data_IF_637187448474
#
_entry.id   IF_637187448474
#
_cell.length_a   1.000
_cell.length_b   1.000
_cell.length_c   1.000
_cell.angle_alpha   90.00
_cell.angle_beta   90.00
_cell.angle_gamma   90.00
#
_symmetry.space_group_name_H-M   'P 1'
#
loop_
_entity.id
_entity.type
_entity.pdbx_description
1 polymer ?
#
# COMPACT_ATOMS: atom_id res chain seq x y z
N UNK A 1 -19.41 0.02 4.24
CA UNK A 1 -19.49 -0.30 5.72
C UNK A 1 -19.14 -1.82 5.60
N UNK A 2 -19.97 -2.39 4.75
CA UNK A 2 -19.96 -3.63 4.34
C UNK A 2 -19.04 -4.20 3.69
N UNK A 3 -17.83 -3.90 3.00
CA UNK A 3 -16.56 -4.19 2.87
C UNK A 3 -15.59 -4.18 3.64
N UNK A 4 -15.56 -3.51 4.60
CA UNK A 4 -14.71 -3.53 6.05
C UNK A 4 -15.07 -4.39 6.72
N UNK A 5 -16.27 -5.16 7.13
CA UNK A 5 -16.56 -5.74 7.69
C UNK A 5 -16.50 -7.21 7.06
N UNK A 6 -16.26 -7.60 6.01
CA UNK A 6 -15.86 -8.67 5.44
C UNK A 6 -14.73 -9.22 5.10
N UNK A 7 -13.74 -7.66 4.62
CA UNK A 7 -12.48 -7.39 4.89
C UNK A 7 -11.90 -8.30 5.76
N UNK A 8 -12.53 -7.94 7.26
CA UNK A 8 -11.68 -7.84 8.55
C UNK A 8 -12.56 -9.47 8.84
N UNK A 9 -13.65 -9.77 8.20
CA UNK A 9 -14.22 -11.34 8.97
C UNK A 9 -13.37 -12.03 8.08
N UNK A 10 -13.04 -12.34 6.86
CA UNK A 10 -12.36 -12.84 6.13
C UNK A 10 -10.72 -13.40 7.27
N UNK A 11 -10.28 -11.91 7.49
CA UNK A 11 -8.65 -11.77 7.78
C UNK A 11 -8.85 -12.87 9.37
N UNK A 12 -10.00 -12.27 10.01
CA UNK A 12 -10.23 -13.16 11.45
C UNK A 12 -10.63 -14.42 10.83
N UNK A 13 -11.09 -14.88 10.10
CA UNK A 13 -11.43 -16.42 9.70
C UNK A 13 -10.13 -17.19 9.35
N UNK A 14 -9.31 -16.76 8.81
CA UNK A 14 -8.28 -17.48 7.97
C UNK A 14 -6.57 -17.10 8.57
N UNK A 15 -6.49 -16.45 9.58
CA UNK A 15 -5.71 -15.68 10.86
C UNK A 15 -4.02 -16.56 10.25
N UNK A 16 -3.77 -17.46 10.55
CA UNK A 16 -3.41 -18.04 10.60
C UNK A 16 -2.37 -18.15 9.23
N UNK A 17 -3.20 -18.53 7.80
CA UNK A 17 -3.09 -18.47 7.05
C UNK A 17 -2.60 -17.07 6.36
N UNK A 18 -3.10 -15.75 6.80
CA UNK A 18 -2.86 -14.47 6.06
C UNK A 18 -1.19 -14.23 7.00
N UNK A 19 -1.43 -14.38 7.76
CA UNK A 19 0.02 -13.90 8.92
C UNK A 19 1.54 -15.23 8.63
N UNK A 20 0.88 -16.07 7.64
CA UNK A 20 2.13 -16.98 7.29
C UNK A 20 2.78 -16.58 6.11
N UNK A 21 1.80 -15.74 5.12
CA UNK A 21 2.44 -14.81 4.14
C UNK A 21 3.06 -13.60 3.90
N UNK A 22 2.75 -12.59 5.40
CA UNK A 22 2.87 -12.15 5.68
C UNK A 22 4.18 -11.43 6.62
N UNK A 23 4.48 -12.62 7.00
CA UNK A 23 5.72 -12.18 8.15
C UNK A 23 7.03 -11.87 7.43
N UNK A 24 6.83 -12.94 6.34
CA UNK A 24 8.50 -12.86 6.31
C UNK A 24 8.64 -11.49 5.13
N UNK A 25 7.61 -11.07 4.44
CA UNK A 25 8.09 -9.48 3.30
C UNK A 25 8.08 -8.80 4.86
N UNK A 26 6.71 -8.56 5.84
CA UNK A 26 7.42 -7.21 6.46
C UNK A 26 8.47 -7.48 7.53
N UNK A 27 9.14 -8.64 7.68
CA UNK A 27 10.85 -8.77 8.41
C UNK A 27 11.44 -8.37 7.13
N UNK A 28 11.35 -8.29 6.17
CA UNK A 28 12.52 -7.94 5.36
C UNK A 28 12.08 -6.28 4.47
N UNK A 29 10.93 -6.01 4.22
CA UNK A 29 10.54 -4.84 4.07
C UNK A 29 10.87 -3.81 5.49
N UNK A 30 9.95 -3.86 6.36
CA UNK A 30 9.38 -3.05 7.69
C UNK A 30 11.24 -3.01 8.12
N UNK A 31 11.84 -4.31 8.52
CA UNK A 31 13.28 -4.28 8.73
C UNK A 31 14.22 -4.17 8.66
N UNK A 32 14.57 -4.13 6.73
CA UNK A 32 15.65 -3.20 6.09
C UNK A 32 15.69 -2.30 5.53
N UNK A 33 14.32 -1.65 5.29
CA UNK A 33 14.34 -0.81 3.95
C UNK A 33 13.05 0.41 5.08
N UNK A 34 12.78 0.74 6.08
CA UNK A 34 12.13 1.21 6.38
C UNK A 34 10.69 2.50 5.42
N UNK A 35 9.84 1.57 5.35
CA UNK A 35 9.20 1.89 4.21
C UNK A 35 8.29 2.96 4.31
N UNK A 36 8.13 3.40 5.52
CA UNK A 36 7.54 4.63 5.93
C UNK A 36 8.24 5.83 6.22
N UNK A 37 9.17 5.90 5.38
CA UNK A 37 10.55 7.40 5.94
C UNK A 37 9.97 8.75 5.39
N UNK A 38 8.66 8.62 4.92
CA UNK A 38 7.81 9.86 4.47
C UNK A 38 7.15 10.43 5.38
N UNK A 39 6.64 9.53 6.38
CA UNK A 39 6.40 9.53 7.61
C UNK A 39 6.96 10.52 8.82
N UNK A 40 8.52 9.89 8.71
CA UNK A 40 9.11 10.36 9.53
C UNK A 40 9.98 12.09 9.27
N UNK A 41 9.91 12.25 7.91
CA UNK A 41 10.05 13.32 7.40
C UNK A 41 9.03 14.08 7.69
N UNK A 42 7.95 14.13 7.71
CA UNK A 42 6.83 15.27 8.22
C UNK A 42 7.37 15.23 9.91
N UNK A 43 7.87 14.90 10.48
CA UNK A 43 8.16 15.06 12.21
C UNK A 43 9.14 15.58 11.90
N UNK A 44 10.38 15.23 10.96
CA UNK A 44 12.24 16.24 11.05
C UNK A 44 11.76 17.02 10.58
N UNK A 45 10.60 17.32 9.44
CA UNK A 45 10.67 18.61 8.71
C UNK A 45 10.68 20.29 9.36
N UNK A 46 10.36 19.88 10.74
CA UNK A 46 10.24 21.30 11.58
C UNK A 46 11.59 21.54 12.33
N UNK A 47 12.56 20.46 11.55
CA UNK A 47 14.07 20.51 12.27
C UNK A 47 14.93 21.14 10.76
N UNK A 48 14.43 20.66 9.17
CA UNK A 48 15.24 21.37 8.84
C UNK A 48 15.30 22.29 8.07
N UNK A 49 16.46 23.16 7.81
CA UNK A 49 17.08 23.41 7.40
C UNK A 49 17.19 23.54 5.55
N UNK A 50 16.34 24.49 5.03
CA UNK A 50 15.94 24.36 3.40
C UNK A 50 16.66 25.31 3.02
N UNK A 51 17.65 25.22 2.46
CA UNK A 51 18.17 25.76 1.47
C UNK A 51 18.14 25.93 0.20
N UNK A 52 17.76 24.50 -0.08
CA UNK A 52 17.53 24.40 -1.87
C UNK A 52 16.61 23.25 -2.33
N UNK A 53 16.12 22.61 -3.24
CA UNK A 53 15.48 21.42 -3.46
C UNK A 53 16.01 20.08 -2.74
N UNK A 54 17.38 19.99 -3.23
CA UNK A 54 18.26 18.87 -2.89
C UNK A 54 18.33 18.63 -1.10
N UNK A 55 18.36 19.53 -0.52
CA UNK A 55 17.60 19.24 0.99
C UNK A 55 16.66 18.61 1.24
N UNK A 56 15.60 18.76 0.51
CA UNK A 56 14.25 18.36 0.86
C UNK A 56 14.20 16.85 0.10
N UNK A 57 14.84 16.77 -1.16
CA UNK A 57 15.03 15.22 -1.85
C UNK A 57 15.76 14.29 -1.18
N UNK A 58 17.09 14.82 -0.86
CA UNK A 58 18.01 13.85 0.34
C UNK A 58 17.21 13.12 1.40
N UNK A 59 16.39 14.12 2.34
CA UNK A 59 15.82 13.86 3.28
C UNK A 59 14.28 12.86 2.83
N UNK A 60 14.04 12.95 1.75
CA UNK A 60 12.85 11.92 1.01
C UNK A 60 13.54 10.87 0.64
N UNK A 61 14.67 10.94 0.17
CA UNK A 61 15.37 9.41 -0.76
C UNK A 61 16.43 9.30 -0.27
N UNK A 62 16.48 7.92 0.63
CA UNK A 62 17.49 7.70 0.88
C UNK A 62 18.56 6.99 -0.56
N UNK A 63 19.84 7.54 -0.41
CA UNK A 63 20.56 7.07 -1.49
C UNK A 63 21.54 6.20 -1.78
N UNK A 64 21.44 5.51 -0.49
CA UNK A 64 22.58 4.49 -0.59
C UNK A 64 22.54 3.26 -1.35
N UNK A 65 23.32 2.92 -1.80
CA UNK A 65 23.33 1.90 -2.95
C UNK A 65 23.05 0.39 -2.45
N UNK A 66 23.57 0.26 -0.92
CA UNK A 66 22.92 -1.01 -0.56
C UNK A 66 21.40 -0.90 -0.37
N UNK A 67 20.87 0.19 -0.04
CA UNK A 67 19.19 0.27 0.20
C UNK A 67 18.53 0.17 -1.24
N UNK A 68 19.22 0.55 -2.46
CA UNK A 68 18.63 0.06 -3.82
C UNK A 68 19.25 -0.87 -4.04
N UNK A 69 20.20 -2.03 -3.49
CA UNK A 69 20.26 -3.23 -4.01
C UNK A 69 19.08 -3.86 -2.96
N UNK A 70 18.71 -3.56 -1.85
CA UNK A 70 17.76 -4.07 -0.67
C UNK A 70 16.62 -3.81 -1.16
N UNK A 71 16.39 -2.80 -2.20
CA UNK A 71 14.69 -2.44 -2.62
C UNK A 71 14.17 -3.22 -3.71
N UNK A 72 15.40 -4.14 -4.56
CA UNK A 72 15.70 -4.80 -5.36
C UNK A 72 15.17 -6.36 -4.73
N UNK A 73 15.89 -6.66 -3.81
CA UNK A 73 15.75 -8.25 -3.30
C UNK A 73 13.88 -8.20 -2.69
N UNK A 74 13.86 -7.04 -2.11
CA UNK A 74 12.50 -6.78 -1.43
C UNK A 74 11.34 -6.83 -2.36
N UNK A 75 11.77 -6.24 -3.64
CA UNK A 75 10.75 -6.12 -4.77
C UNK A 75 10.44 -7.53 -5.03
N UNK A 76 11.56 -8.80 -5.35
CA UNK A 76 11.36 -9.28 -6.12
C UNK A 76 10.60 -10.68 -4.70
N UNK A 77 10.81 -10.84 -3.81
CA UNK A 77 10.45 -11.36 -2.38
C UNK A 77 9.07 -10.96 -2.44
N UNK A 78 8.43 -9.72 -2.61
CA UNK A 78 7.25 -9.15 -2.46
C UNK A 78 6.63 -9.95 -3.88
N UNK A 79 6.94 -9.69 -4.77
CA UNK A 79 6.06 -10.31 -6.14
C UNK A 79 5.77 -11.81 -5.74
N UNK A 80 6.81 -12.15 -5.36
CA UNK A 80 6.70 -13.90 -4.99
C UNK A 80 5.46 -14.42 -4.28
N UNK A 81 5.76 -13.62 -3.04
CA UNK A 81 4.82 -13.78 -1.59
C UNK A 81 3.11 -13.35 -2.03
N UNK A 82 3.35 -12.28 -2.86
CA UNK A 82 2.23 -11.75 -2.93
C UNK A 82 1.41 -11.94 -3.78
N UNK A 83 1.70 -12.81 -5.67
CA UNK A 83 1.52 -13.72 -6.13
C UNK A 83 1.05 -14.77 -5.37
N UNK A 84 1.47 -15.83 -4.43
CA UNK A 84 1.37 -17.09 -3.62
C UNK A 84 -0.15 -16.35 -2.86
N UNK A 85 0.12 -14.96 -1.74
CA UNK A 85 -1.19 -15.05 -1.32
C UNK A 85 -2.39 -14.44 -2.26
N UNK A 86 -2.49 -13.75 -3.23
CA UNK A 86 -3.27 -13.26 -4.03
C UNK A 86 -3.68 -14.24 -4.64
N UNK A 87 -3.40 -15.66 -5.25
CA UNK A 87 -3.84 -16.81 -5.93
C UNK A 87 -4.84 -17.59 -4.73
N UNK A 88 -4.58 -17.51 -3.63
CA UNK A 88 -4.57 -18.41 -2.56
C UNK A 88 -5.98 -17.69 -2.45
N UNK A 89 -6.09 -16.27 -1.90
CA UNK A 89 -7.49 -15.57 -2.05
C UNK A 89 -8.19 -15.72 -2.95
N UNK A 90 -8.07 -15.46 -4.14
CA UNK A 90 -9.24 -15.90 -5.30
C UNK A 90 -9.32 -17.02 -5.16
N UNK A 91 -8.67 -18.40 -5.00
CA UNK A 91 -9.24 -19.74 -5.15
C UNK A 91 -10.07 -20.02 -4.02
N UNK A 92 -10.19 -19.26 -2.98
CA UNK A 92 -10.76 -19.96 -1.58
C UNK A 92 -11.97 -18.70 -1.68
N UNK A 93 -11.96 -17.80 -2.51
CA UNK A 93 -13.21 -16.34 -2.88
C UNK A 93 -14.16 -17.59 -4.09
N UNK A 94 -13.28 -18.18 -5.02
CA UNK A 94 -13.81 -18.82 -6.30
C UNK A 94 -14.32 -20.15 -6.06
N UNK A 95 -13.76 -20.86 -5.16
CA UNK A 95 -13.77 -22.50 -4.66
C UNK A 95 -14.59 -22.84 -3.08
N UNK A 96 -14.45 -21.95 -2.83
CA UNK A 96 -14.60 -22.40 -1.07
C UNK A 96 -13.63 -22.63 -0.43
N UNK A 97 -12.85 -23.20 -0.91
CA UNK A 97 -11.37 -24.01 0.09
C UNK A 97 -10.49 -23.41 -0.62
N UNK A 98 -9.46 -23.42 0.94
CA UNK A 98 -8.12 -23.23 0.67
C UNK A 98 -7.76 -24.26 -0.19
N UNK A 99 -6.30 -24.08 -0.94
CA UNK A 99 -5.29 -25.15 -1.59
C UNK A 99 -4.18 -24.51 -1.27
N UNK A 100 -2.95 -24.40 -0.11
CA UNK A 100 -1.81 -24.01 0.03
C UNK A 100 -0.86 -25.29 -0.84
N UNK A 101 -1.30 -26.13 -1.16
CA UNK A 101 -0.30 -27.26 -2.05
C UNK A 101 0.29 -26.95 -3.43
N UNK A 102 -1.00 -25.87 -3.80
CA UNK A 102 -1.29 -25.72 -5.33
C UNK A 102 -0.41 -24.07 -5.35
N UNK A 103 0.18 -23.51 -4.46
CA UNK A 103 0.41 -22.44 -4.24
C UNK A 103 1.81 -21.80 -5.09
N UNK A 104 2.72 -22.80 -5.63
CA UNK A 104 3.85 -22.85 -6.81
C UNK A 104 2.87 -22.62 -8.16
N UNK A 105 1.81 -22.95 -8.12
CA UNK A 105 1.42 -22.58 -9.43
C UNK A 105 0.01 -21.14 -9.54
N UNK A 106 0.01 -20.97 -8.64
CA UNK A 106 -0.91 -19.73 -8.00
C UNK A 106 0.61 -18.51 -8.18
N UNK A 107 1.89 -18.47 -7.76
CA UNK A 107 3.01 -17.82 -8.28
C UNK A 107 2.90 -17.92 -9.82
N UNK A 108 3.39 -18.68 -10.55
CA UNK A 108 3.40 -18.92 -11.91
C UNK A 108 2.05 -18.16 -12.54
N UNK A 109 0.95 -18.43 -11.85
CA UNK A 109 0.06 -17.69 -13.33
C UNK A 109 0.04 -16.10 -12.82
N UNK A 110 0.46 -15.61 -11.34
CA UNK A 110 -0.41 -14.32 -11.05
C UNK A 110 1.04 -13.33 -10.67
N UNK A 111 2.19 -13.96 -11.22
CA UNK A 111 3.63 -13.33 -11.17
C UNK A 111 3.47 -12.35 -12.41
N UNK A 112 3.19 -12.56 -13.64
CA UNK A 112 3.21 -11.56 -14.60
C UNK A 112 2.47 -10.56 -14.44
N UNK A 113 1.14 -10.58 -13.82
CA UNK A 113 0.09 -9.60 -13.51
C UNK A 113 0.32 -8.87 -12.01
N UNK A 114 0.92 -9.28 -11.07
CA UNK A 114 1.49 -9.17 -9.75
C UNK A 114 2.89 -7.88 -10.14
N UNK A 115 3.96 -8.39 -11.00
CA UNK A 115 4.86 -7.36 -11.44
C UNK A 115 5.18 -6.66 -12.19
N UNK A 116 3.86 -6.63 -12.67
CA UNK A 116 3.20 -5.23 -13.72
C UNK A 116 2.56 -4.39 -12.61
N UNK A 117 1.81 -4.41 -11.92
CA UNK A 117 1.26 -3.50 -10.91
C UNK A 117 1.93 -3.12 -9.78
N UNK A 118 3.29 -3.94 -9.40
CA UNK A 118 3.89 -3.19 -8.45
C UNK A 118 4.90 -2.17 -8.92
N UNK A 119 5.31 -2.61 -10.11
CA UNK A 119 6.14 -1.74 -10.92
C UNK A 119 5.50 -0.11 -10.99
N UNK A 120 3.95 0.09 -11.69
CA UNK A 120 3.13 0.93 -11.52
C UNK A 120 3.23 1.38 -10.51
N UNK A 121 2.88 0.93 -9.89
CA UNK A 121 2.68 1.39 -7.80
C UNK A 121 4.28 2.07 -7.53
N UNK A 122 5.63 1.11 -7.83
CA UNK A 122 6.71 1.88 -7.55
C UNK A 122 7.03 2.99 -8.11
N UNK A 123 6.60 2.96 -9.44
CA UNK A 123 6.78 4.34 -10.21
C UNK A 123 5.85 5.88 -9.74
N UNK A 124 4.45 5.30 -9.61
CA UNK A 124 3.81 6.20 -9.14
C UNK A 124 3.85 6.51 -7.28
N UNK A 125 4.19 6.02 -7.02
CA UNK A 125 4.69 6.15 -5.39
C UNK A 125 6.27 7.02 -5.49
N UNK A 126 7.16 7.02 -6.46
CA UNK A 126 8.59 7.92 -6.51
C UNK A 126 8.16 8.99 -6.59
N UNK A 127 7.16 9.36 -8.02
CA UNK A 127 6.64 10.33 -8.79
C UNK A 127 5.78 11.46 -7.18
N UNK A 128 4.81 10.39 -6.53
CA UNK A 128 4.28 10.85 -5.67
C UNK A 128 5.58 11.68 -4.43
N UNK A 129 6.73 10.86 -3.91
CA UNK A 129 7.51 11.49 -3.55
C UNK A 129 8.37 12.50 -4.03
N UNK A 130 8.65 12.47 -5.20
CA UNK A 130 9.02 13.75 -5.79
C UNK A 130 7.82 14.95 -5.86
N UNK A 131 7.00 14.69 -6.50
CA UNK A 131 5.69 15.80 -5.85
C UNK A 131 5.91 16.61 -5.16
N UNK A 132 5.82 15.32 -3.54
CA UNK A 132 5.52 15.98 -2.43
C UNK A 132 6.73 16.65 -1.86
N UNK A 133 7.99 16.66 -2.05
CA UNK A 133 9.63 17.35 -2.35
C UNK A 133 9.36 18.61 -2.87
N UNK A 134 8.74 18.52 -4.27
CA UNK A 134 8.66 20.05 -5.02
C UNK A 134 7.21 20.75 -4.15
N UNK A 135 6.36 19.79 -3.69
CA UNK A 135 5.53 20.96 -2.87
C UNK A 135 5.94 21.98 -1.67
N UNK A 136 7.04 20.95 -0.93
CA UNK A 136 7.21 21.57 0.09
C UNK A 136 8.42 22.34 -0.12
N UNK A 137 9.53 22.62 -1.15
CA UNK A 137 10.15 23.90 -1.31
C UNK A 137 9.45 24.44 -1.91
N UNK A 138 8.47 24.55 -2.95
CA UNK A 138 7.47 25.72 -3.58
C UNK A 138 6.76 26.56 -2.02
N UNK A 139 6.34 26.22 -1.33
CA UNK A 139 5.99 26.75 -0.03
C UNK A 139 6.98 27.57 0.73
N UNK A 140 8.50 26.62 0.65
CA UNK A 140 9.58 27.22 1.54
C UNK A 140 9.61 28.54 0.81
N UNK A 141 9.88 28.63 -0.80
CA UNK A 141 9.85 30.43 -1.91
C UNK A 141 9.14 31.11 -1.52
N UNK A 142 7.70 30.51 -1.24
CA UNK A 142 6.34 31.32 -1.50
C UNK A 142 6.24 32.64 -0.46
N UNK A 143 6.94 31.78 0.94
CA UNK A 143 6.98 32.18 2.17
C UNK A 143 8.20 32.75 2.66
N UNK A 144 9.53 33.03 1.67
CA UNK A 144 10.49 33.71 1.65
C UNK A 144 11.57 32.80 2.90
N UNK A 145 11.45 31.75 2.62
CA UNK A 145 12.10 31.51 4.01
C UNK A 145 13.29 30.18 3.71
N UNK A 146 14.26 30.72 2.49
CA UNK A 146 15.00 29.95 2.40
C UNK A 146 16.16 30.01 3.27
N UNK A 147 17.20 29.34 3.69
CA UNK A 147 17.75 29.38 4.70
C UNK A 147 17.28 29.12 6.15
N UNK A 148 16.33 28.97 6.58
CA UNK A 148 15.86 28.89 7.93
C UNK A 148 14.81 27.58 7.57
N UNK A 149 14.48 27.29 9.12
CA UNK A 149 13.67 26.06 9.31
C UNK A 149 12.43 26.50 8.99
N UNK A 150 11.28 25.40 9.06
CA UNK A 150 10.05 25.94 8.54
C UNK A 150 8.62 26.67 10.20
N UNK A 151 8.51 27.63 9.88
CA UNK A 151 7.10 28.02 10.95
C UNK A 151 6.16 27.17 11.28
N UNK A 152 5.28 27.44 12.29
CA UNK A 152 4.57 26.55 12.42
C UNK A 152 3.28 26.91 11.62
N UNK A 153 3.15 27.95 10.82
CA UNK A 153 2.19 28.35 9.88
C UNK A 153 2.39 27.18 8.75
N UNK A 154 3.86 27.50 8.18
CA UNK A 154 4.16 26.51 6.86
C UNK A 154 3.68 25.15 7.12
N UNK A 155 4.31 24.56 8.37
CA UNK A 155 3.91 23.22 9.20
C UNK A 155 2.57 22.82 9.01
N UNK A 156 1.53 23.69 9.18
CA UNK A 156 0.39 23.62 8.91
C UNK A 156 -0.43 23.32 7.54
N UNK A 157 0.07 24.51 7.05
CA UNK A 157 -0.21 24.71 5.45
C UNK A 157 0.17 23.35 5.04
N UNK A 158 1.14 22.70 5.29
CA UNK A 158 1.94 21.21 4.96
C UNK A 158 1.29 20.27 5.60
N UNK A 159 1.17 20.31 6.16
CA UNK A 159 -0.46 18.93 6.46
C UNK A 159 -1.47 19.23 5.85
N UNK A 160 -1.83 20.41 5.89
CA UNK A 160 -3.34 19.82 5.10
C UNK A 160 -2.72 19.59 3.48
N UNK A 161 -1.90 20.37 2.86
CA UNK A 161 -1.53 19.85 1.54
C UNK A 161 -1.25 17.96 1.47
N UNK A 162 -0.59 17.79 2.32
CA UNK A 162 -0.18 16.39 2.83
C UNK A 162 -1.27 15.28 2.81
N UNK A 163 -2.17 15.90 3.35
CA UNK A 163 -3.38 15.19 3.56
C UNK A 163 -4.92 15.05 2.23
N UNK A 164 -4.49 16.29 1.56
CA UNK A 164 -5.07 16.46 -0.04
C UNK A 164 -4.28 15.39 -1.01
N UNK A 165 -3.47 15.78 -1.12
CA UNK A 165 -1.99 14.42 -1.89
C UNK A 165 -2.19 13.14 -0.92
N UNK A 166 -2.43 12.83 0.25
CA UNK A 166 -2.88 11.23 0.40
C UNK A 166 -3.93 11.08 -0.14
N UNK A 167 -4.97 11.95 0.15
CA UNK A 167 -6.55 11.15 -0.66
C UNK A 167 -6.50 10.67 -1.98
N UNK A 168 -5.47 11.54 -2.76
CA UNK A 168 -5.23 11.38 -4.47
C UNK A 168 -4.24 10.14 -4.19
N UNK A 169 -3.94 9.90 -3.72
CA UNK A 169 -2.67 8.23 -3.79
C UNK A 169 -3.65 7.32 -3.37
N UNK A 170 -4.35 7.67 -2.21
CA UNK A 170 -5.29 6.28 -2.00
C UNK A 170 -6.29 6.05 -2.62
N UNK A 171 -6.84 7.10 -3.60
CA UNK A 171 -7.83 6.74 -4.92
C UNK A 171 -6.40 6.21 -5.69
N UNK A 172 -5.83 6.26 -5.98
CA UNK A 172 -4.69 5.61 -7.56
C UNK A 172 -4.18 3.87 -7.05
N UNK A 173 -3.81 4.19 -5.63
CA UNK A 173 -3.73 2.55 -5.13
C UNK A 173 -5.03 1.51 -5.09
N UNK A 174 -6.03 2.14 -4.77
CA UNK A 174 -7.61 1.67 -4.77
C UNK A 174 -7.84 0.90 -6.24
N UNK A 175 -7.96 2.04 -6.77
CA UNK A 175 -7.65 1.65 -8.18
C UNK A 175 -6.54 0.75 -8.90
N UNK A 176 -5.73 0.67 -8.47
CA UNK A 176 -4.58 0.03 -8.95
C UNK A 176 -4.97 -1.75 -8.62
N UNK A 177 -4.98 -1.59 -7.25
CA UNK A 177 -5.65 -2.78 -6.39
C UNK A 177 -6.78 -3.49 -7.35
N UNK A 178 -7.83 -2.81 -7.89
CA UNK A 178 -8.82 -3.27 -8.04
C UNK A 178 -8.17 -3.80 -9.45
N UNK A 179 -8.09 -2.67 -10.17
CA UNK A 179 -7.46 -3.58 -11.89
C UNK A 179 -6.71 -4.47 -11.74
N UNK A 180 -5.59 -4.34 -10.65
CA UNK A 180 -4.44 -5.98 -10.87
C UNK A 180 -5.96 -7.10 -10.30
N UNK A 181 -6.32 -7.21 -9.45
CA UNK A 181 -7.62 -8.03 -9.30
C UNK A 181 -8.44 -8.53 -10.62
N UNK A 182 -8.60 -7.59 -10.90
CA UNK A 182 -9.51 -7.80 -13.04
C UNK A 182 -8.45 -8.88 -13.77
N UNK A 183 -7.26 -8.43 -13.85
CA UNK A 183 -6.24 -8.84 -14.70
C UNK A 183 -5.88 -10.18 -13.77
N UNK A 184 -6.27 -10.61 -12.47
CA UNK A 184 -5.82 -11.82 -12.40
C UNK A 184 -7.08 -12.95 -12.31
N UNK A 185 -8.36 -12.15 -12.17
CA UNK A 185 -9.74 -12.90 -12.67
C UNK A 185 -9.80 -12.82 -13.93
N UNK A 186 -9.51 -12.11 -14.67
CA UNK A 186 -10.49 -11.83 -16.12
C UNK A 186 -9.04 -12.44 -17.02
N UNK A 187 -8.27 -11.82 -16.91
CA UNK A 187 -6.86 -12.31 -17.90
C UNK A 187 -6.84 -11.53 -18.74
N UNK A 188 -7.62 -10.44 -18.68
CA UNK A 188 -7.50 -8.87 -19.15
C UNK A 188 -6.07 -7.84 -19.46
N UNK A 189 -5.97 -7.24 -20.37
CA UNK A 189 -5.00 -6.38 -20.51
C UNK A 189 -4.91 -5.42 -19.65
N UNK A 190 -3.50 -4.83 -18.87
CA UNK A 190 -3.76 -3.74 -17.67
C UNK A 190 -4.22 -2.84 -18.11
N UNK A 191 -4.27 -1.83 -19.37
CA UNK A 191 -5.54 -0.62 -19.66
C UNK A 191 -6.88 -0.85 -19.85
N UNK A 192 -7.45 -2.20 -20.34
CA UNK A 192 -8.41 -2.73 -19.77
C UNK A 192 -9.24 -3.11 -19.05
N UNK A 193 -8.21 -3.49 -18.01
CA UNK A 193 -8.18 -3.45 -15.82
C UNK A 193 -8.81 -2.25 -15.46
N UNK A 194 -7.67 -1.31 -16.17
CA UNK A 194 -7.70 -0.05 -14.99
C UNK A 194 -8.99 0.54 -15.59
N UNK A 195 -9.91 0.63 -17.08
CA UNK A 195 -10.89 0.83 -17.83
C UNK A 195 -11.77 0.48 -16.97
N UNK A 196 -11.98 -1.07 -16.58
CA UNK A 196 -13.24 -1.45 -16.19
C UNK A 196 -13.30 -1.41 -14.39
N UNK A 197 -12.12 -1.23 -13.67
CA UNK A 197 -11.81 -1.15 -12.42
C UNK A 197 -12.43 0.79 -11.62
N UNK A 198 -11.79 1.21 -12.86
CA UNK A 198 -12.42 2.70 -12.86
C UNK A 198 -14.23 2.84 -13.03
N UNK A 199 -14.92 2.26 -14.04
CA UNK A 199 -16.40 2.10 -14.29
C UNK A 199 -17.07 1.27 -12.92
N UNK A 200 -16.09 0.65 -12.33
CA UNK A 200 -16.84 -0.62 -11.14
C UNK A 200 -16.52 0.34 -9.83
N UNK A 201 -15.63 1.59 -9.68
CA UNK A 201 -15.53 2.21 -8.56
C UNK A 201 -16.28 3.39 -8.87
N UNK A 202 -17.17 3.22 -10.29
CA UNK A 202 -18.14 4.62 -10.61
C UNK A 202 -18.74 4.78 -9.57
N UNK A 203 -19.06 6.33 -8.85
CA UNK A 203 -20.32 6.75 -7.86
C UNK A 203 -19.80 6.08 -6.06
N UNK A 204 -18.62 5.20 -6.49
CA UNK A 204 -18.54 4.41 -5.04
C UNK A 204 -16.90 4.80 -4.17
N UNK A 205 -15.83 5.76 -4.86
CA UNK A 205 -14.90 6.54 -5.31
C UNK A 205 -14.58 6.34 -3.71
N UNK A 206 -15.30 7.49 -2.97
CA UNK A 206 -15.33 7.38 -1.26
C UNK A 206 -15.14 6.22 -0.39
N UNK A 207 -16.24 5.35 -0.82
CA UNK A 207 -16.13 4.05 -0.39
C UNK A 207 -14.64 3.30 -0.73
N UNK A 208 -14.08 3.34 -1.57
CA UNK A 208 -13.02 2.93 -1.55
C UNK A 208 -11.66 3.62 -1.29
N UNK A 209 -11.72 4.68 -0.91
CA UNK A 209 -10.68 5.71 -0.68
C UNK A 209 -10.63 5.35 0.83
N UNK A 210 -11.85 5.46 1.57
CA UNK A 210 -11.45 5.47 2.97
C UNK A 210 -11.13 3.87 3.36
N UNK A 211 -11.80 3.11 2.61
CA UNK A 211 -11.02 1.21 2.76
C UNK A 211 -9.44 1.59 2.74
N UNK A 212 -9.16 2.35 1.46
CA UNK A 212 -7.69 2.20 1.81
C UNK A 212 -7.24 2.69 2.77
N UNK A 213 -7.63 4.32 3.13
CA UNK A 213 -6.94 5.04 4.19
C UNK A 213 -7.19 5.12 5.85
N UNK A 214 -8.46 3.62 6.31
CA UNK A 214 -8.27 3.27 7.44
C UNK A 214 -7.09 2.23 7.99
N UNK A 215 -6.32 1.57 7.47
CA UNK A 215 -4.95 0.65 7.50
C UNK A 215 -3.97 2.17 8.07
N UNK A 216 -3.52 3.42 7.11
CA UNK A 216 -2.65 4.51 7.62
C UNK A 216 -3.17 5.03 8.48
N UNK A 217 -4.50 5.02 9.36
CA UNK A 217 -4.87 5.64 10.79
C UNK A 217 -4.12 4.92 11.66
N UNK A 218 -3.70 3.84 11.95
CA UNK A 218 -3.44 2.74 12.33
C UNK A 218 -2.01 2.77 12.38
N UNK A 219 -1.27 2.87 11.15
CA UNK A 219 0.18 2.58 10.82
C UNK A 219 0.75 4.00 11.41
N UNK A 220 0.09 5.43 10.90
CA UNK A 220 0.62 6.68 11.42
C UNK A 220 0.94 6.90 12.81
N UNK A 221 -0.02 6.67 13.37
CA UNK A 221 0.66 7.39 14.93
C UNK A 221 1.35 6.15 15.31
N UNK A 222 1.60 5.19 14.86
CA UNK A 222 2.78 3.68 15.26
C UNK A 222 3.59 3.78 14.86
N UNK A 223 4.26 4.37 13.92
CA UNK A 223 5.24 4.50 12.79
C UNK A 223 6.11 6.12 13.44
N UNK A 224 5.31 6.81 13.87
CA UNK A 224 5.65 8.37 14.46
C UNK A 224 5.67 8.36 16.00
N UNK A 225 5.26 7.73 16.83
CA UNK A 225 5.60 6.77 17.82
C UNK A 225 7.14 5.96 17.64
N UNK A 226 7.02 5.03 16.90
CA UNK A 226 8.22 4.75 16.93
C UNK A 226 9.48 5.07 16.49
N UNK A 227 9.42 6.62 15.75
CA UNK A 227 10.28 7.11 15.24
C UNK A 227 10.84 8.23 16.71
N UNK A 228 9.90 8.45 17.56
CA UNK A 228 9.59 9.51 18.40
C UNK A 228 10.77 8.65 19.79
N UNK A 229 10.01 7.26 19.87
CA UNK A 229 10.66 6.51 21.10
C UNK A 229 11.87 5.25 20.67
N UNK A 230 12.42 5.51 19.56
CA UNK A 230 13.26 4.83 19.10
C UNK A 230 13.26 3.33 18.52
N UNK A 231 12.06 3.01 18.63
CA UNK A 231 11.67 1.07 18.37
C UNK A 231 11.10 1.36 16.82
N UNK A 232 11.70 2.33 15.91
CA UNK A 232 11.33 2.40 14.18
C UNK A 232 11.24 0.86 13.90
N UNK A 233 11.92 -0.25 14.24
CA UNK A 233 12.32 -1.50 13.15
C UNK A 233 10.97 -2.08 13.73
N UNK A 234 10.47 -2.02 14.70
CA UNK A 234 9.40 -3.18 15.16
C UNK A 234 8.24 -2.36 14.91
N UNK A 235 8.12 -0.88 14.56
CA UNK A 235 6.71 -0.21 14.20
C UNK A 235 6.57 -0.55 12.44
N UNK A 236 7.56 -0.18 11.78
CA UNK A 236 7.75 -0.64 10.35
C UNK A 236 7.20 -1.94 10.45
N UNK A 237 8.11 -3.02 10.66
CA UNK A 237 7.46 -4.12 10.41
C UNK A 237 5.92 -4.83 10.46
N UNK A 238 5.43 -4.08 11.92
CA UNK A 238 4.22 -4.29 12.49
C UNK A 238 3.06 -3.42 11.10
N UNK A 239 3.78 -2.03 10.87
CA UNK A 239 3.10 -1.23 9.69
C UNK A 239 2.99 -2.11 8.71
N UNK A 240 4.23 -2.27 7.88
CA UNK A 240 4.43 -3.63 6.47
C UNK A 240 2.80 -5.06 6.80
N UNK A 241 3.38 -5.67 7.90
CA UNK A 241 2.29 -6.59 8.56
C UNK A 241 1.02 -6.29 8.54
N UNK A 242 0.17 -5.54 8.87
CA UNK A 242 -1.20 -4.44 8.70
C UNK A 242 -1.63 -4.18 7.48
N UNK A 243 -0.45 -3.54 6.71
CA UNK A 243 -0.90 -2.84 5.29
C UNK A 243 -1.48 -4.55 4.78
N UNK A 244 0.24 -5.78 4.51
CA UNK A 244 0.08 -6.50 3.51
C UNK A 244 -1.38 -7.66 3.94
N UNK A 245 -1.40 -7.74 5.35
CA UNK A 245 -2.88 -8.78 5.83
C UNK A 245 -4.07 -7.93 5.03
N UNK A 246 -4.04 -6.42 5.12
CA UNK A 246 -5.50 -5.81 4.94
C UNK A 246 -5.73 -5.50 3.50
N UNK A 247 -4.65 -5.28 2.93
CA UNK A 247 -5.08 -4.64 1.00
C UNK A 247 -5.36 -5.32 0.62
N UNK A 248 -4.86 -6.71 0.04
CA UNK A 248 -5.33 -7.96 -0.69
C UNK A 248 -6.39 -8.38 -0.41
N UNK A 249 -7.08 -8.32 0.40
CA UNK A 249 -8.14 -9.30 1.22
C UNK A 249 -9.18 -8.15 0.76
N UNK A 250 -8.59 -6.79 0.98
CA UNK A 250 -9.63 -5.68 0.55
C UNK A 250 -9.74 -5.60 -0.68
N UNK A 251 -8.75 -5.84 -1.13
CA UNK A 251 -9.09 -5.52 -3.36
C UNK A 251 -10.02 -6.86 -3.31
N UNK A 252 -9.98 -8.10 -3.17
CA UNK A 252 -10.72 -9.37 -3.57
C UNK A 252 -11.67 -9.20 -2.98
N UNK A 253 -12.22 -8.26 -1.59
CA UNK A 253 -13.22 -8.45 -1.19
C UNK A 253 -14.73 -6.92 -1.61
N UNK A 254 -13.86 -6.40 -2.32
CA UNK A 254 -14.38 -4.81 -2.65
C UNK A 254 -14.49 -5.26 -3.84
N UNK A 255 -13.87 -5.46 -5.08
CA UNK A 255 -13.82 -6.30 -6.77
C UNK A 255 -15.05 -7.30 -6.73
N UNK A 256 -15.09 -8.05 -5.67
CA UNK A 256 -16.37 -8.94 -5.82
C UNK A 256 -17.82 -8.71 -5.10
N UNK A 257 -17.67 -7.67 -4.33
CA UNK A 257 -18.93 -6.47 -4.05
C UNK A 257 -19.43 -6.08 -5.06
N UNK A 258 -18.61 -5.09 -5.36
CA UNK A 258 -18.97 -3.91 -6.59
C UNK A 258 -18.91 -4.84 -7.93
N UNK A 259 -18.54 -5.83 -8.50
CA UNK A 259 -18.89 -6.55 -9.84
C UNK A 259 -19.72 -7.58 -9.56
N UNK A 260 -20.74 -7.54 -8.19
CA UNK A 260 -21.71 -8.18 -7.78
C UNK A 260 -21.47 -10.10 -8.26
N UNK A 261 -20.15 -10.59 -7.87
CA UNK A 261 -19.99 -11.59 -7.94
C UNK A 261 -20.07 -12.38 -6.99
N UNK A 262 -20.91 -13.53 -6.84
CA UNK A 262 -20.91 -14.44 -5.75
C UNK A 262 -19.61 -15.01 -5.42
N UNK A 263 -18.88 -14.99 -4.09
CA UNK A 263 -18.71 -15.53 -3.02
C UNK A 263 -18.52 -16.68 -2.44
N UNK A 264 -17.32 -17.90 -2.38
CA UNK A 264 -17.84 -19.21 -1.96
C UNK A 264 -17.55 -19.24 -0.96
N UNK A 265 -16.48 -18.79 -0.62
CA UNK A 265 -16.15 -18.48 0.57
C UNK A 265 -17.19 -18.49 1.99
N UNK A 266 -17.84 -17.74 2.08
CA UNK A 266 -19.03 -17.54 2.63
C UNK A 266 -20.06 -18.74 3.24
N UNK A 267 -20.00 -19.54 2.15
CA UNK A 267 -20.94 -20.71 2.19
C UNK A 267 -19.93 -22.05 2.67
N UNK A 268 -20.67 -22.04 4.13
CA UNK A 268 -20.79 -22.94 5.20
C UNK A 268 -20.27 -24.56 4.57
N UNK A 269 -20.92 -25.08 3.60
CA UNK A 269 -20.92 -26.26 3.00
C UNK A 269 -21.38 -26.19 1.39
N UNK A 270 -20.22 -27.03 0.99
CA UNK A 270 -20.62 -27.45 -0.31
C UNK A 270 -20.31 -28.83 -0.27
N UNK A 271 -21.84 -30.12 -0.37
CA UNK A 271 -22.13 -31.04 0.16
C UNK A 271 -21.99 -31.40 -1.50
N UNK A 272 -20.26 -32.40 -1.12
CA UNK A 272 -20.32 -33.81 -2.15
C UNK A 272 -19.31 -34.52 -1.81
#
# INVERSE_FOLDING_TARGET
MKNLNETIRYIGKNLIFVVGFVLLPSFYIGGLLQPFSVLNFMVDYKNLVVNNFANILSALFTSNWIDILNWFFATIIFVLIFSALVGNIENHFKSGHLNPSNTLNFINNNFLSVCTYVFIFLIAYSLFKLLLGLLYFVVHIICGRLGSTPTVAMFVVMTVLCVVALVFMAYLFGLTLLAMVDTNICGYSVVTSYSDASDIINNRVWQVVFLVVLPFVFITPLVVCGHLFHFQLISNILGVAIAFMYYPVMAYTTYFDFSRINRYDNIRRYYY
#
